data_IF_335207358740
#
_entry.id   IF_335207358740
#
_cell.length_a   1.000
_cell.length_b   1.000
_cell.length_c   1.000
_cell.angle_alpha   90.00
_cell.angle_beta   90.00
_cell.angle_gamma   90.00
#
_symmetry.space_group_name_H-M   'P 1'
#
loop_
_entity.id
_entity.type
_entity.pdbx_description
1 polymer ?
#
# COMPACT_ATOMS: atom_id res chain seq x y z
N UNK A 1 13.68 1.42 0.41
CA UNK A 1 12.49 0.99 0.84
C UNK A 1 11.56 -0.31 0.37
N UNK A 2 11.30 -1.14 1.25
CA UNK A 2 10.01 -1.92 0.74
C UNK A 2 9.06 -1.88 0.79
N UNK A 3 7.93 -1.56 -0.63
CA UNK A 3 6.86 -1.93 -0.60
C UNK A 3 6.31 -2.42 -0.82
N UNK A 4 4.65 -1.93 -0.42
CA UNK A 4 3.68 -3.29 -0.63
C UNK A 4 2.86 -2.36 -1.47
N UNK A 5 2.19 -3.03 -2.79
CA UNK A 5 1.07 -2.38 -3.52
C UNK A 5 -0.23 -3.28 -3.36
N UNK A 6 -1.00 -3.16 -2.85
CA UNK A 6 -1.95 -4.16 -1.88
C UNK A 6 -3.33 -3.65 -3.32
N UNK A 7 -3.91 -4.60 -3.51
CA UNK A 7 -4.78 -4.56 -4.63
C UNK A 7 -3.88 -3.77 -5.96
N UNK A 8 -2.63 -4.72 -6.13
CA UNK A 8 -2.18 -3.87 -7.53
C UNK A 8 -2.37 -3.55 -8.93
N UNK A 9 -3.22 -4.17 -9.29
CA UNK A 9 -4.30 -3.89 -10.82
C UNK A 9 -2.89 -4.34 -11.67
N UNK A 10 -2.70 -3.29 -12.00
CA UNK A 10 -1.55 -3.34 -13.46
C UNK A 10 -0.56 -3.44 -12.52
N UNK A 11 -0.40 -2.84 -11.55
CA UNK A 11 0.78 -2.38 -10.82
C UNK A 11 1.86 -1.41 -11.18
N UNK A 12 0.48 -0.17 -11.53
CA UNK A 12 1.73 0.98 -11.76
C UNK A 12 2.07 1.68 -10.61
N UNK A 13 1.34 1.27 -9.44
CA UNK A 13 1.72 2.49 -7.99
C UNK A 13 3.26 1.49 -7.42
N UNK A 14 3.14 0.32 -7.62
CA UNK A 14 4.39 -0.68 -6.96
C UNK A 14 5.82 -0.47 -7.77
N UNK A 15 4.98 -0.35 -9.54
CA UNK A 15 6.57 -0.14 -10.80
C UNK A 15 7.23 1.38 -10.17
N UNK A 16 5.89 2.56 -10.56
CA UNK A 16 6.67 3.57 -9.76
C UNK A 16 7.56 3.58 -8.63
N UNK A 17 7.01 3.29 -7.48
CA UNK A 17 8.24 3.43 -6.42
C UNK A 17 9.32 2.55 -6.87
N UNK A 18 9.35 1.65 -7.28
CA UNK A 18 10.49 1.00 -7.97
C UNK A 18 11.53 1.50 -9.05
N UNK A 19 10.59 2.42 -9.66
CA UNK A 19 11.55 3.36 -10.35
C UNK A 19 12.11 4.58 -10.16
N UNK A 20 11.48 4.54 -8.78
CA UNK A 20 11.79 6.03 -7.57
C UNK A 20 12.96 5.65 -6.60
N UNK A 21 13.81 4.36 -6.88
CA UNK A 21 14.73 3.81 -6.36
C UNK A 21 14.18 2.78 -4.84
N UNK A 22 13.05 2.46 -4.56
CA UNK A 22 12.31 1.60 -3.75
C UNK A 22 13.39 -0.07 -4.25
N UNK A 23 13.57 -0.54 -2.99
CA UNK A 23 14.41 -1.76 -3.33
C UNK A 23 13.56 -2.84 -3.71
N UNK A 24 12.19 -3.18 -3.19
CA UNK A 24 11.73 -3.86 -3.64
C UNK A 24 10.21 -3.84 -3.06
N UNK A 25 9.49 -4.30 -4.18
CA UNK A 25 7.71 -4.14 -3.85
C UNK A 25 7.31 -5.62 -3.90
N UNK A 26 6.20 -5.70 -3.67
CA UNK A 26 5.54 -6.65 -3.21
C UNK A 26 3.82 -6.64 -3.90
N UNK A 27 3.91 -7.14 -4.99
CA UNK A 27 2.39 -6.76 -5.87
C UNK A 27 1.08 -7.90 -5.32
N UNK A 28 0.30 -7.44 -4.65
CA UNK A 28 -1.32 -8.76 -4.26
C UNK A 28 -2.26 -8.39 -5.10
N UNK A 29 -2.76 -8.91 -5.70
CA UNK A 29 -4.18 -9.14 -6.52
C UNK A 29 -4.90 -10.72 -6.40
N UNK A 30 -6.35 -10.25 -6.01
CA UNK A 30 -6.65 -11.56 -5.85
C UNK A 30 -7.36 -12.13 -7.66
N UNK A 31 -7.34 -11.39 -8.43
CA UNK A 31 -7.49 -11.29 -9.80
C UNK A 31 -6.26 -12.32 -10.50
N UNK A 32 -6.25 -13.24 -10.78
CA UNK A 32 -5.34 -13.64 -11.71
C UNK A 32 -4.90 -12.82 -13.13
N UNK A 33 -5.87 -12.37 -13.39
CA UNK A 33 -5.97 -11.76 -14.22
C UNK A 33 -4.98 -10.44 -14.45
N UNK A 34 -5.30 -9.83 -13.24
CA UNK A 34 -4.91 -8.56 -12.93
C UNK A 34 -3.25 -8.51 -12.53
N UNK A 35 -3.21 -9.90 -11.63
CA UNK A 35 -1.88 -10.12 -11.31
C UNK A 35 -0.59 -10.76 -12.73
N UNK A 36 -1.33 -11.06 -13.46
CA UNK A 36 -1.08 -11.52 -14.71
C UNK A 36 -0.26 -10.13 -15.64
N UNK A 37 -1.20 -9.20 -15.85
CA UNK A 37 -0.51 -7.76 -16.43
C UNK A 37 0.19 -7.23 -15.42
N UNK A 38 0.18 -7.19 -13.90
CA UNK A 38 1.14 -6.94 -13.22
C UNK A 38 2.63 -7.29 -13.72
N UNK A 39 2.96 -8.75 -13.76
CA UNK A 39 3.81 -9.40 -14.55
C UNK A 39 4.61 -8.76 -15.50
N UNK A 40 3.73 -9.00 -16.46
CA UNK A 40 4.04 -8.10 -17.95
C UNK A 40 4.84 -6.86 -17.53
N UNK A 41 4.21 -6.04 -16.93
CA UNK A 41 4.24 -4.49 -17.10
C UNK A 41 5.72 -4.52 -16.20
N UNK A 42 5.88 -5.57 -14.86
CA UNK A 42 7.11 -5.54 -14.12
C UNK A 42 8.33 -5.78 -14.92
N UNK A 43 8.11 -7.32 -15.94
CA UNK A 43 8.58 -7.55 -16.68
C UNK A 43 9.20 -6.72 -17.94
N UNK A 44 8.74 -5.93 -18.57
CA UNK A 44 8.52 -4.89 -19.19
C UNK A 44 9.73 -3.95 -18.58
N UNK A 45 9.34 -2.83 -17.84
CA UNK A 45 10.44 -2.35 -17.11
C UNK A 45 12.09 -2.78 -16.29
N UNK A 46 11.90 -4.14 -16.01
CA UNK A 46 13.32 -4.85 -15.60
C UNK A 46 13.39 -4.97 -14.30
N UNK A 47 12.32 -5.03 -13.81
CA UNK A 47 11.82 -4.62 -11.70
C UNK A 47 11.51 -6.27 -11.62
N UNK A 48 11.74 -7.66 -12.54
CA UNK A 48 11.72 -9.09 -11.94
C UNK A 48 12.32 -9.07 -10.80
N UNK A 49 13.46 -9.47 -10.90
CA UNK A 49 14.80 -9.51 -9.54
C UNK A 49 14.72 -8.92 -8.35
N UNK A 50 13.63 -7.36 -8.41
CA UNK A 50 13.38 -6.26 -7.36
C UNK A 50 11.78 -6.92 -6.75
N UNK A 51 10.97 -7.66 -7.26
CA UNK A 51 9.60 -7.62 -7.07
C UNK A 51 8.80 -9.42 -7.27
N UNK A 52 7.98 -9.63 -6.11
CA UNK A 52 6.87 -10.65 -6.29
C UNK A 52 5.50 -10.50 -6.39
N UNK A 53 4.80 -10.90 -7.02
CA UNK A 53 3.62 -10.92 -7.68
C UNK A 53 3.21 -12.40 -7.01
N UNK A 54 2.11 -11.85 -5.87
CA UNK A 54 1.28 -12.86 -5.34
C UNK A 54 -0.49 -13.04 -5.84
N UNK A 55 -0.90 -14.02 -6.30
CA UNK A 55 -2.41 -14.21 -6.63
C UNK A 55 -3.11 -14.62 -5.47
N UNK A 56 -3.87 -13.67 -4.34
CA UNK A 56 -4.77 -14.34 -3.34
C UNK A 56 -5.04 -13.14 -2.83
N UNK A 57 -6.06 -13.12 -1.98
CA UNK A 57 -7.11 -11.72 -1.18
C UNK A 57 -6.04 -11.45 -0.68
N UNK A 58 -6.14 -10.30 -0.45
CA UNK A 58 -5.35 -8.92 -0.13
C UNK A 58 -5.33 -9.18 1.37
N UNK A 59 -6.94 -9.13 2.01
CA UNK A 59 -7.00 -8.83 3.18
C UNK A 59 -5.82 -10.41 3.98
N UNK A 60 -5.61 -11.59 3.25
CA UNK A 60 -5.54 -12.99 3.57
C UNK A 60 -4.18 -12.45 3.67
N UNK A 61 -3.49 -11.90 2.52
CA UNK A 61 -2.09 -11.54 2.97
C UNK A 61 -1.60 -10.59 3.62
N UNK A 62 -2.36 -9.87 3.94
CA UNK A 62 -1.47 -8.76 5.01
C UNK A 62 -1.68 -9.65 6.70
N UNK A 63 -2.64 -10.58 6.89
CA UNK A 63 -3.25 -11.00 8.17
C UNK A 63 -1.62 -11.95 8.05
N UNK A 64 -1.22 -12.62 7.20
CA UNK A 64 -0.55 -13.32 7.27
C UNK A 64 1.47 -13.50 6.70
N UNK A 65 1.31 -12.15 6.59
CA UNK A 65 2.43 -11.89 5.76
C UNK A 65 3.28 -11.67 6.76
N UNK A 66 4.68 -12.33 6.50
CA UNK A 66 5.90 -11.72 7.87
C UNK A 66 7.16 -10.47 7.67
N UNK A 67 6.74 -9.92 6.25
CA UNK A 67 7.67 -8.52 6.23
C UNK A 67 7.10 -7.54 6.46
N UNK A 68 8.30 -6.91 6.69
CA UNK A 68 7.97 -5.26 7.29
C UNK A 68 8.03 -4.34 6.01
N UNK A 69 6.80 -3.33 5.88
CA UNK A 69 7.05 -2.28 4.67
C UNK A 69 7.01 -1.28 5.23
N UNK A 70 7.90 -0.51 4.36
CA UNK A 70 8.20 1.20 4.58
C UNK A 70 6.69 1.93 3.49
N UNK A 71 6.51 1.41 3.08
CA UNK A 71 5.30 2.07 2.12
C UNK A 71 4.14 0.46 1.41
N UNK A 72 3.30 1.14 1.72
CA UNK A 72 1.82 0.41 1.20
C UNK A 72 0.74 1.35 0.71
N UNK A 73 0.35 1.08 -0.48
CA UNK A 73 -0.28 1.43 -1.48
C UNK A 73 -1.64 0.90 -1.36
N UNK A 74 -2.67 1.36 -0.79
CA UNK A 74 -4.09 0.74 -0.92
C UNK A 74 -5.02 1.35 -1.96
N UNK A 75 -5.29 1.03 -3.11
CA UNK A 75 -6.24 1.04 -4.21
C UNK A 75 -6.81 -0.16 -4.56
N UNK A 76 -8.34 -0.14 -3.66
CA UNK A 76 -9.32 -1.15 -3.45
C UNK A 76 -9.98 -0.88 -4.50
N UNK A 77 -10.93 -1.64 -5.17
CA UNK A 77 -12.27 -1.20 -5.68
C UNK A 77 -13.75 -0.73 -4.28
N UNK A 78 -14.25 0.62 -4.83
CA UNK A 78 -14.84 1.38 -4.16
C UNK A 78 -15.82 0.78 -3.61
N UNK A 79 -16.33 1.15 -2.00
CA UNK A 79 -17.44 0.45 -1.54
C UNK A 79 -17.44 -0.69 -0.90
N UNK A 80 -16.53 -1.40 -0.72
CA UNK A 80 -16.56 -2.73 -0.15
C UNK A 80 -15.36 -2.81 1.34
N UNK A 81 -15.26 -1.15 2.48
CA UNK A 81 -14.37 -1.52 3.01
C UNK A 81 -13.69 -1.96 3.24
N UNK A 82 -12.63 -2.38 2.09
CA UNK A 82 -11.30 -3.09 2.09
C UNK A 82 -10.17 -2.40 2.98
N UNK A 83 -10.14 -1.19 2.67
CA UNK A 83 -9.22 -0.06 3.54
C UNK A 83 -9.68 -0.41 4.97
N UNK A 84 -10.90 -0.28 5.23
CA UNK A 84 -11.35 -0.40 6.88
C UNK A 84 -11.05 -1.57 7.28
N UNK A 85 -11.01 -2.56 6.47
CA UNK A 85 -10.24 -4.06 7.12
C UNK A 85 -9.02 -4.30 6.78
N UNK A 86 -8.29 -3.87 5.74
CA UNK A 86 -6.68 -3.57 5.85
C UNK A 86 -6.21 -2.77 6.93
N UNK A 87 -5.97 -1.42 7.02
CA UNK A 87 -5.76 -0.77 7.57
C UNK A 87 -4.97 -1.29 8.93
N UNK A 88 -6.18 -2.05 9.87
CA UNK A 88 -5.66 -2.27 11.13
C UNK A 88 -5.03 -3.57 11.19
N UNK A 89 -4.59 -4.25 10.59
CA UNK A 89 -3.92 -5.68 10.02
C UNK A 89 -2.32 -5.23 9.49
N UNK A 90 -2.67 -3.89 8.77
CA UNK A 90 -1.44 -3.27 7.96
C UNK A 90 -0.84 -3.00 8.89
N UNK A 91 -0.92 -2.04 10.13
CA UNK A 91 -0.36 -1.32 10.94
C UNK A 91 0.48 -2.34 11.59
N UNK A 92 0.97 -3.37 12.17
CA UNK A 92 2.00 -4.29 12.91
C UNK A 92 2.65 -4.31 11.46
N UNK A 93 2.23 -4.31 10.88
CA UNK A 93 3.28 -5.19 9.09
C UNK A 93 4.20 -3.91 8.76
N UNK A 94 4.36 -2.50 9.41
CA UNK A 94 4.52 -0.97 9.12
C UNK A 94 5.83 -0.81 9.66
N UNK A 95 6.71 -0.54 9.04
CA UNK A 95 8.44 -0.19 9.76
C UNK A 95 8.17 1.16 10.95
N UNK A 96 8.90 1.17 11.49
CA UNK A 96 9.17 2.80 12.56
C UNK A 96 8.72 3.79 11.89
N UNK A 97 9.28 3.93 10.53
CA UNK A 97 9.36 4.97 9.10
C UNK A 97 7.77 4.89 8.28
N UNK A 98 7.17 3.74 8.59
CA UNK A 98 6.02 3.64 7.40
C UNK A 98 4.73 4.62 7.20
N UNK A 99 4.68 4.73 5.80
CA UNK A 99 3.79 5.16 5.36
C UNK A 99 2.82 4.48 4.59
N UNK A 100 1.17 4.66 4.58
CA UNK A 100 0.30 4.29 4.00
C UNK A 100 -0.39 5.20 3.15
N UNK A 101 -0.77 4.63 1.78
CA UNK A 101 -1.31 5.75 0.90
C UNK A 101 -2.81 4.67 0.80
N UNK A 102 -3.81 5.31 0.68
CA UNK A 102 -4.88 4.89 0.50
C UNK A 102 -6.04 5.95 -0.67
N UNK A 103 -5.89 5.35 -1.79
CA UNK A 103 -7.34 6.46 -2.77
C UNK A 103 -8.38 5.49 -2.11
N UNK A 104 -8.79 6.34 -2.28
CA UNK A 104 -10.62 5.90 -2.14
C UNK A 104 -11.75 6.80 -2.51
N UNK A 105 -12.76 6.67 -2.49
CA UNK A 105 -13.71 7.69 -3.19
C UNK A 105 -14.49 8.73 -2.35
N UNK A 106 -14.63 9.42 -2.68
CA UNK A 106 -14.97 10.85 -1.91
C UNK A 106 -16.09 10.56 -1.15
N UNK A 107 -15.42 10.97 -0.15
CA UNK A 107 -16.44 11.22 1.37
C UNK A 107 -16.50 10.00 2.27
N UNK A 108 -16.07 9.03 1.60
CA UNK A 108 -15.72 8.02 2.53
C UNK A 108 -14.24 8.70 4.07
N UNK A 109 -14.92 8.48 5.27
CA UNK A 109 -14.24 9.05 6.25
C UNK A 109 -13.43 8.34 6.95
N UNK A 110 -12.09 8.24 6.70
CA UNK A 110 -11.36 6.87 7.78
C UNK A 110 -10.87 7.76 9.23
N UNK A 111 -10.85 6.72 9.80
CA UNK A 111 -10.20 7.62 11.48
C UNK A 111 -8.95 7.45 11.64
N UNK A 112 -8.67 8.76 12.19
CA UNK A 112 -7.48 9.51 12.15
C UNK A 112 -6.23 8.94 13.16
N UNK A 113 -6.52 7.95 13.95
CA UNK A 113 -5.25 7.02 13.95
C UNK A 113 -6.01 5.60 13.90
N UNK A 114 -4.92 4.32 13.98
CA UNK A 114 -5.05 3.20 13.77
C UNK A 114 -4.08 2.75 14.17
N UNK A 115 -3.69 1.85 15.68
CA UNK A 115 -2.77 1.85 16.17
C UNK A 115 -1.66 3.05 16.15
N UNK A 116 -0.31 2.86 15.70
CA UNK A 116 0.74 3.70 15.43
C UNK A 116 0.71 4.65 14.22
N UNK A 117 -0.78 4.28 13.57
CA UNK A 117 -0.29 5.10 12.05
C UNK A 117 -1.26 6.54 12.42
N UNK A 118 -1.30 7.24 12.32
CA UNK A 118 -1.72 8.43 12.68
C UNK A 118 -2.04 8.99 10.54
N UNK A 119 -3.12 9.75 10.49
CA UNK A 119 -3.63 10.21 9.75
C UNK A 119 -2.95 11.56 9.44
N UNK A 120 -2.68 11.77 8.22
CA UNK A 120 -1.67 12.94 8.01
C UNK A 120 -2.04 14.47 7.06
N UNK A 121 -3.05 13.54 6.04
CA UNK A 121 -3.58 14.25 5.35
C UNK A 121 -4.39 13.66 4.18
N UNK A 122 -5.32 14.67 3.70
CA UNK A 122 -6.13 14.05 3.20
C UNK A 122 -6.39 14.95 1.34
N UNK A 123 -5.87 14.10 0.35
CA UNK A 123 -5.68 15.25 -1.36
C UNK A 123 -7.32 14.98 -1.38
N UNK A 124 -7.62 16.17 -2.62
CA UNK A 124 -8.85 15.73 -3.03
C UNK A 124 -8.30 15.64 -4.35
N UNK A 125 -8.41 15.00 -5.84
CA UNK A 125 -8.63 14.95 -6.79
C UNK A 125 -9.93 14.25 -7.95
N UNK A 126 -10.48 15.48 -7.51
CA UNK A 126 -12.12 15.43 -8.02
C UNK A 126 -12.88 14.53 -7.72
N UNK A 127 -13.31 13.10 -8.22
CA UNK A 127 -14.08 12.35 -7.44
C UNK A 127 -13.32 11.62 -6.41
N UNK A 128 -11.83 11.50 -6.74
CA UNK A 128 -10.82 10.48 -5.72
C UNK A 128 -10.42 11.45 -4.66
N UNK A 129 -10.02 10.50 -3.55
CA UNK A 129 -9.05 11.39 -2.70
C UNK A 129 -8.05 10.02 -1.82
N UNK A 130 -7.23 10.30 -1.59
CA UNK A 130 -5.89 9.92 -0.90
C UNK A 130 -5.69 10.28 0.16
N UNK A 131 -5.66 9.98 0.76
CA UNK A 131 -5.32 9.93 2.48
C UNK A 131 -3.86 8.91 2.67
N UNK A 132 -3.26 9.47 3.61
CA UNK A 132 -1.76 9.36 3.97
C UNK A 132 -1.95 9.28 5.47
N UNK A 133 -1.21 8.00 5.59
CA UNK A 133 -0.86 7.95 7.12
C UNK A 133 0.02 7.76 6.89
N UNK A 134 0.92 7.91 8.40
CA UNK A 134 2.32 7.61 8.68
C UNK A 134 2.21 7.10 10.30
N UNK A 135 4.02 6.76 10.39
CA UNK A 135 4.10 6.39 11.57
C UNK A 135 4.73 7.67 12.17
N UNK A 136 4.78 8.01 13.13
CA UNK A 136 5.11 9.35 13.80
C UNK A 136 6.30 9.12 14.09
N UNK A 137 7.77 10.01 13.53
CA UNK A 137 8.70 9.79 14.01
C UNK A 137 9.12 10.08 15.53
N UNK A 138 9.58 9.23 16.01
CA UNK A 138 10.06 9.67 17.54
C UNK A 138 10.65 11.37 17.47
N UNK A 139 10.18 11.64 18.98
CA UNK A 139 10.16 13.02 18.99
C UNK A 139 11.99 13.02 19.91
N UNK A 140 12.79 13.96 18.79
CA UNK A 140 14.21 14.52 19.58
C UNK A 140 14.06 15.30 21.18
N UNK A 141 14.00 14.47 21.93
CA UNK A 141 14.21 15.10 23.58
C UNK A 141 14.85 16.28 23.62
N UNK A 142 15.52 16.51 22.59
CA UNK A 142 16.78 17.38 22.97
C UNK A 142 16.60 18.34 22.54
N UNK A 143 15.49 19.02 21.77
CA UNK A 143 14.87 20.11 21.29
C UNK A 143 13.60 20.59 22.21
#
# INVERSE_FOLDING_TARGET
>A
SVVLDLFSGSGQLGIEALSRGAKYCRFVDKSQASAEITRQNVTACGFVRDSAVSVMDSIDFVRGVRMTFDIAFLDPPYRHGLIEQALPLLESKMSDRGIVVCEHEKGLVLPDNVGKLEKKKTYRYGKIEVTVYRVPLPVDDEE
#
